data_IF_243288120998
#
_entry.id   IF_243288120998
#
_cell.length_a   1.000
_cell.length_b   1.000
_cell.length_c   1.000
_cell.angle_alpha   90.00
_cell.angle_beta   90.00
_cell.angle_gamma   90.00
#
_symmetry.space_group_name_H-M   'P 1'
#
loop_
_entity.id
_entity.type
_entity.pdbx_description
1 polymer ?
#
# COMPACT_ATOMS: atom_id res chain seq x y z
N UNK A 1 15.80 -27.06 -6.89
CA UNK A 1 16.65 -25.91 -6.55
C UNK A 1 16.04 -25.92 -4.92
N UNK A 2 16.87 -25.98 -4.06
CA UNK A 2 16.59 -25.88 -2.56
C UNK A 2 16.68 -23.57 -2.65
N UNK A 3 15.62 -23.56 -1.65
CA UNK A 3 15.60 -22.03 -1.49
C UNK A 3 16.76 -21.47 -0.91
N UNK A 4 17.52 -20.40 -1.34
CA UNK A 4 18.53 -20.09 -0.81
C UNK A 4 17.85 -18.98 0.60
N UNK A 5 18.42 -19.77 1.59
CA UNK A 5 17.42 -18.84 3.18
C UNK A 5 17.71 -17.76 3.08
N UNK A 6 17.42 -16.43 2.35
CA UNK A 6 17.53 -15.57 2.08
C UNK A 6 16.78 -14.62 0.79
N UNK A 7 15.47 -15.79 0.31
CA UNK A 7 14.54 -15.28 -0.49
C UNK A 7 13.61 -14.38 -0.10
N UNK A 8 12.66 -13.38 -0.52
CA UNK A 8 11.33 -13.42 -0.05
C UNK A 8 10.48 -14.25 -0.35
N UNK A 9 9.99 -14.65 0.63
CA UNK A 9 8.75 -16.05 0.39
C UNK A 9 7.51 -15.51 -0.12
N UNK A 10 7.57 -15.73 -1.49
CA UNK A 10 5.89 -15.04 -2.11
C UNK A 10 4.92 -15.82 -1.53
N UNK A 11 4.60 -17.01 -1.37
CA UNK A 11 3.75 -18.16 -0.97
C UNK A 11 3.50 -17.92 0.16
N UNK A 12 4.07 -17.15 1.13
CA UNK A 12 3.69 -16.36 2.41
C UNK A 12 3.45 -14.64 2.52
N UNK A 13 3.08 -14.15 0.97
CA UNK A 13 3.27 -12.61 1.63
C UNK A 13 1.49 -12.30 1.52
N UNK A 14 0.63 -13.61 1.42
CA UNK A 14 -0.44 -13.26 2.30
C UNK A 14 -0.83 -13.14 4.26
N UNK A 15 0.26 -13.18 4.82
CA UNK A 15 0.26 -13.46 5.73
C UNK A 15 1.18 -11.94 6.57
N UNK A 16 2.00 -11.39 5.46
CA UNK A 16 1.78 -9.95 5.28
C UNK A 16 1.18 -8.84 5.25
N UNK A 17 0.09 -9.38 4.16
CA UNK A 17 -0.68 -8.37 3.94
C UNK A 17 -1.76 -8.40 4.88
N UNK A 18 -1.89 -9.87 5.63
CA UNK A 18 -2.59 -8.98 6.93
C UNK A 18 -2.06 -8.60 7.94
N UNK A 19 -1.11 -8.66 8.33
CA UNK A 19 -0.73 -7.56 9.09
C UNK A 19 -0.73 -6.31 8.70
N UNK A 20 -0.63 -6.09 6.83
CA UNK A 20 -1.34 -4.79 6.60
C UNK A 20 -2.24 -4.33 6.86
N UNK A 21 -3.88 -5.06 6.50
CA UNK A 21 -4.28 -5.32 7.04
C UNK A 21 -4.62 -4.93 8.33
N UNK A 22 -4.42 -5.35 9.24
CA UNK A 22 -4.38 -5.25 10.91
C UNK A 22 -3.94 -3.92 10.87
N UNK A 23 -2.63 -3.24 10.07
CA UNK A 23 -2.12 -1.83 10.49
C UNK A 23 -2.97 -1.08 10.06
N UNK A 24 -3.52 -0.86 8.72
CA UNK A 24 -4.37 -0.22 8.18
C UNK A 24 -5.97 0.04 9.41
N UNK A 25 -6.52 -1.06 9.46
CA UNK A 25 -7.32 -0.97 10.79
C UNK A 25 -7.08 -0.14 11.86
N UNK A 26 -5.99 -0.44 12.19
CA UNK A 26 -5.26 0.22 13.54
C UNK A 26 -4.95 1.64 13.54
N UNK A 27 -4.16 2.00 12.24
CA UNK A 27 -4.03 3.30 11.59
C UNK A 27 -5.22 4.25 11.04
N UNK A 28 -6.18 3.31 11.17
CA UNK A 28 -7.74 4.66 10.52
C UNK A 28 -8.72 4.36 11.62
N UNK A 29 -8.28 3.40 12.49
CA UNK A 29 -9.04 4.05 13.75
C UNK A 29 -9.74 4.75 14.31
N UNK A 30 -8.85 5.88 14.94
CA UNK A 30 -9.48 6.90 15.25
C UNK A 30 -9.96 8.06 13.90
N UNK A 31 -9.53 8.53 13.09
CA UNK A 31 -9.75 8.74 12.07
C UNK A 31 -11.71 8.37 11.02
N UNK A 32 -11.48 7.04 11.07
CA UNK A 32 -12.33 6.42 10.84
C UNK A 32 -13.30 5.14 11.31
N UNK A 33 -12.90 4.05 11.68
CA UNK A 33 -13.77 3.28 12.47
C UNK A 33 -14.60 3.68 13.46
N UNK A 34 -13.50 4.01 14.40
CA UNK A 34 -14.10 4.60 15.66
C UNK A 34 -15.42 5.00 15.40
N UNK A 35 -15.78 5.91 14.42
CA UNK A 35 -16.99 6.95 14.22
C UNK A 35 -18.27 6.01 14.14
N UNK A 36 -18.06 4.84 13.57
CA UNK A 36 -19.07 4.13 13.08
C UNK A 36 -19.69 3.75 14.80
N UNK A 37 -18.85 3.81 15.47
CA UNK A 37 -19.35 3.32 16.86
C UNK A 37 -19.50 4.80 17.98
N UNK A 38 -19.34 5.38 17.76
CA UNK A 38 -19.52 6.63 18.41
C UNK A 38 -20.71 7.78 17.89
N UNK A 39 -21.39 6.91 16.91
CA UNK A 39 -22.33 7.93 16.36
C UNK A 39 -22.24 9.14 15.38
N UNK A 40 -20.66 9.85 15.59
CA UNK A 40 -20.16 10.41 15.02
C UNK A 40 -19.75 10.85 13.76
N UNK A 41 -20.15 9.60 13.02
CA UNK A 41 -20.29 9.51 11.34
C UNK A 41 -20.63 10.33 10.44
N UNK A 42 -20.08 11.88 9.97
CA UNK A 42 -20.93 12.35 9.32
C UNK A 42 -19.52 12.07 8.39
N UNK A 43 -19.51 11.16 7.31
CA UNK A 43 -18.71 10.83 6.30
C UNK A 43 -19.14 11.15 4.68
N UNK A 44 -18.31 12.20 4.26
CA UNK A 44 -18.58 12.48 3.00
C UNK A 44 -18.78 10.97 1.83
N UNK A 45 -19.41 11.08 1.21
CA UNK A 45 -19.33 9.79 -0.04
C UNK A 45 -17.96 9.54 -0.19
N UNK A 46 -17.01 10.18 -0.53
CA UNK A 46 -15.29 10.23 -1.07
C UNK A 46 -14.55 9.20 0.30
N UNK A 47 -14.95 9.15 1.69
CA UNK A 47 -14.20 8.20 2.49
C UNK A 47 -14.88 7.01 2.14
N UNK A 48 -16.09 7.24 2.04
CA UNK A 48 -16.68 5.85 2.00
C UNK A 48 -16.28 4.96 0.78
N UNK A 49 -16.30 5.76 -0.78
CA UNK A 49 -15.98 4.99 -1.51
C UNK A 49 -14.19 4.80 -1.80
N UNK A 50 -13.50 5.82 -1.49
CA UNK A 50 -11.93 5.30 -1.05
C UNK A 50 -11.66 3.48 -0.13
N UNK A 51 -12.44 4.48 0.99
CA UNK A 51 -12.03 2.95 1.90
C UNK A 51 -12.93 1.64 1.40
N UNK A 52 -13.74 1.37 0.86
CA UNK A 52 -14.21 -0.22 -0.30
C UNK A 52 -13.28 -0.15 -0.92
N UNK A 53 -12.82 0.63 -1.62
CA UNK A 53 -11.66 -0.18 -3.21
C UNK A 53 -10.41 -0.22 -2.16
N UNK A 54 -9.97 0.67 -1.38
CA UNK A 54 -9.16 0.20 -0.38
C UNK A 54 -8.62 -1.06 0.45
N UNK A 55 -9.99 -1.43 0.89
CA UNK A 55 -10.28 -2.66 1.77
C UNK A 55 -10.22 -3.89 0.24
N UNK A 56 -10.75 -3.46 -0.41
CA UNK A 56 -10.95 -4.78 -1.67
C UNK A 56 -9.61 -4.86 -2.15
N UNK A 57 -9.01 -3.69 -2.33
CA UNK A 57 -7.35 -4.57 -2.76
C UNK A 57 -6.77 -4.80 -1.55
N UNK A 58 -6.58 -4.57 -0.20
CA UNK A 58 -5.84 -5.26 0.73
C UNK A 58 -6.56 -7.04 0.41
N UNK A 59 -7.83 -7.25 0.53
CA UNK A 59 -8.49 -8.24 0.55
C UNK A 59 -7.59 -9.06 -0.68
N UNK A 60 -7.77 -8.47 -2.14
CA UNK A 60 -7.08 -9.21 -3.28
C UNK A 60 -5.58 -9.54 -2.58
N UNK A 61 -4.91 -8.64 -2.28
CA UNK A 61 -3.11 -8.60 -1.49
C UNK A 61 -3.26 -9.83 -1.04
N UNK A 62 -4.21 -10.33 0.05
CA UNK A 62 -4.40 -11.14 0.92
C UNK A 62 -4.46 -12.85 0.57
N UNK A 63 -5.64 -12.65 -0.53
CA UNK A 63 -6.13 -14.12 -1.12
C UNK A 63 -5.09 -14.49 -2.12
N UNK A 64 -4.26 -13.26 -2.76
CA UNK A 64 -3.79 -14.02 -4.37
C UNK A 64 -2.76 -14.49 -4.05
N UNK A 65 -1.61 -14.63 -2.72
CA UNK A 65 -0.54 -15.80 -2.08
C UNK A 65 -1.36 -16.72 -1.82
N UNK A 66 -2.26 -16.48 -0.89
CA UNK A 66 -3.16 -17.72 -0.28
C UNK A 66 -3.70 -18.80 -1.37
N UNK A 67 -4.19 -18.63 -2.58
CA UNK A 67 -4.91 -19.35 -3.97
C UNK A 67 -3.56 -20.00 -4.46
N UNK A 68 -2.76 -19.35 -4.57
CA UNK A 68 -1.03 -20.00 -5.29
C UNK A 68 -0.86 -20.91 -4.22
N UNK A 69 -0.89 -20.84 -2.83
CA UNK A 69 -0.44 -22.01 -2.02
C UNK A 69 -1.31 -23.10 -1.67
N UNK A 70 -2.32 -22.80 -2.33
CA UNK A 70 -3.27 -23.95 -2.36
C UNK A 70 -3.00 -24.77 -3.52
N UNK A 71 -2.53 -24.37 -4.66
CA UNK A 71 -2.42 -24.65 -5.95
C UNK A 71 -3.66 -24.12 -6.81
N UNK A 72 -4.62 -23.30 -6.27
CA UNK A 72 -6.05 -22.77 -6.97
C UNK A 72 -5.54 -21.70 -7.93
N UNK A 73 -4.77 -22.14 -9.15
CA UNK A 73 -4.64 -20.89 -10.23
C UNK A 73 -5.78 -20.61 -10.84
N UNK A 74 -7.18 -21.62 -10.86
CA UNK A 74 -8.16 -20.94 -11.73
C UNK A 74 -9.08 -19.59 -10.57
N UNK A 75 -9.25 -19.83 -9.99
CA UNK A 75 -9.57 -18.56 -8.59
C UNK A 75 -8.42 -17.42 -8.66
N UNK A 76 -7.17 -18.12 -8.53
CA UNK A 76 -6.33 -17.19 -8.62
C UNK A 76 -6.49 -16.05 -9.49
N UNK A 77 -6.55 -17.01 -10.98
CA UNK A 77 -6.76 -15.57 -12.18
C UNK A 77 -8.03 -15.25 -12.23
N UNK A 78 -8.95 -15.78 -11.53
CA UNK A 78 -10.43 -14.65 -11.67
C UNK A 78 -10.44 -13.89 -10.39
N UNK A 79 -9.90 -14.10 -9.91
CA UNK A 79 -9.91 -12.81 -8.42
C UNK A 79 -8.86 -11.79 -8.88
N UNK A 80 -7.96 -12.65 -10.03
CA UNK A 80 -6.56 -11.25 -10.22
C UNK A 80 -7.24 -10.13 -11.26
N UNK A 81 -8.62 -11.00 -12.25
CA UNK A 81 -9.07 -9.96 -13.02
C UNK A 81 -9.67 -9.03 -12.65
N UNK A 82 -10.24 -9.09 -11.22
CA UNK A 82 -11.33 -8.13 -10.11
C UNK A 82 -10.18 -6.76 -10.18
N UNK A 83 -8.98 -6.95 -10.17
CA UNK A 83 -7.70 -5.94 -10.05
C UNK A 83 -7.66 -4.61 -11.32
N UNK A 84 -8.51 -5.41 -12.18
CA UNK A 84 -8.61 -4.19 -13.44
C UNK A 84 -9.64 -3.61 -13.39
N UNK A 85 -10.55 -3.67 -12.12
CA UNK A 85 -11.86 -2.77 -12.34
C UNK A 85 -11.51 -2.26 -10.97
N UNK A 86 -10.86 -2.96 -9.78
CA UNK A 86 -10.71 -2.22 -8.24
C UNK A 86 -9.39 -1.18 -8.22
N UNK A 87 -8.46 -1.36 -9.18
CA UNK A 87 -7.05 -0.44 -9.03
C UNK A 87 -7.76 0.72 -9.99
N UNK A 88 -8.57 1.04 -11.68
CA UNK A 88 -8.71 2.68 -11.67
C UNK A 88 -9.67 2.82 -10.38
N UNK A 89 -10.67 2.84 -9.96
CA UNK A 89 -11.47 3.03 -8.55
C UNK A 89 -10.59 3.51 -7.94
N UNK A 90 -9.52 3.32 -7.60
CA UNK A 90 -8.89 3.24 -6.47
C UNK A 90 -7.93 4.63 -7.00
N UNK A 91 -7.45 5.14 -8.21
CA UNK A 91 -6.84 6.21 -8.70
C UNK A 91 -8.03 6.95 -8.25
N UNK A 92 -9.15 7.17 -9.28
CA UNK A 92 -10.87 7.82 -8.76
C UNK A 92 -10.87 8.21 -7.48
N UNK A 93 -10.87 7.32 -6.53
CA UNK A 93 -11.06 7.36 -5.19
C UNK A 93 -10.43 8.59 -4.48
N UNK A 94 -8.73 8.27 -4.75
CA UNK A 94 -7.48 9.40 -3.95
C UNK A 94 -8.20 10.53 -5.00
N UNK A 95 -8.07 10.92 -6.00
CA UNK A 95 -8.29 11.94 -6.60
C UNK A 95 -9.42 12.54 -6.61
N UNK A 96 -10.83 12.21 -6.14
CA UNK A 96 -11.79 12.82 -5.41
C UNK A 96 -11.57 13.07 -4.03
N UNK A 97 -10.74 11.85 -3.17
CA UNK A 97 -10.51 12.48 -2.14
C UNK A 97 -9.70 13.76 -1.57
N UNK A 98 -8.98 13.44 -2.78
CA UNK A 98 -7.74 15.09 -2.79
C UNK A 98 -8.48 16.09 -2.97
N UNK A 99 -9.37 16.13 -3.97
CA UNK A 99 -10.71 17.24 -4.64
C UNK A 99 -11.12 17.62 -3.30
N UNK A 100 -12.02 16.53 -2.81
CA UNK A 100 -12.63 17.19 -1.80
C UNK A 100 -12.38 17.82 -0.05
N UNK A 101 -11.00 17.67 0.06
CA UNK A 101 -9.88 18.31 0.85
C UNK A 101 -9.82 20.16 0.45
N UNK A 102 -9.55 20.50 -0.86
CA UNK A 102 -9.61 21.52 -1.30
C UNK A 102 -10.85 22.77 -1.01
N UNK A 103 -10.54 23.77 0.01
CA UNK A 103 -11.37 24.12 0.49
C UNK A 103 -10.76 25.65 0.05
N UNK A 104 -10.26 26.06 -0.74
CA UNK A 104 -9.81 27.08 -1.25
C UNK A 104 -9.02 27.91 -0.39
N UNK A 105 -8.73 27.70 1.03
CA UNK A 105 -7.89 28.64 1.98
C UNK A 105 -6.25 27.51 2.37
N UNK A 106 -5.81 26.60 2.06
CA UNK A 106 -4.92 25.61 2.24
C UNK A 106 -3.59 26.62 2.33
N UNK A 107 -3.00 26.92 3.17
CA UNK A 107 -1.47 27.47 3.20
C UNK A 107 -0.35 26.61 1.76
N UNK A 108 -0.47 25.19 2.40
CA UNK A 108 -0.29 24.38 1.70
C UNK A 108 -0.75 23.49 0.48
N UNK A 109 -1.19 23.81 -0.59
CA UNK A 109 -2.33 23.12 -1.13
C UNK A 109 -0.97 22.68 -1.87
N UNK A 110 0.10 22.37 -2.63
CA UNK A 110 0.65 21.88 -3.08
C UNK A 110 0.75 20.53 -2.20
N UNK A 111 1.52 20.86 -0.88
CA UNK A 111 2.05 19.31 0.25
C UNK A 111 1.04 18.58 0.18
N UNK A 112 -0.47 19.48 0.23
CA UNK A 112 -1.47 17.98 0.71
C UNK A 112 -1.99 17.67 -0.79
N UNK A 113 -1.53 17.93 -1.98
CA UNK A 113 -2.02 17.45 -3.06
C UNK A 113 -1.21 16.32 -3.23
N UNK A 114 0.27 16.63 -2.90
CA UNK A 114 1.99 16.02 -3.30
C UNK A 114 2.27 14.59 -2.98
N UNK A 115 1.36 14.40 -1.42
CA UNK A 115 0.98 13.00 -0.16
C UNK A 115 0.19 12.21 -1.34
N UNK A 116 -0.84 12.54 -1.61
CA UNK A 116 -1.78 11.32 -2.36
C UNK A 116 -1.12 10.85 -3.60
N UNK A 117 -0.77 11.75 -4.66
CA UNK A 117 -0.01 11.85 -5.90
C UNK A 117 1.03 11.28 -6.30
N UNK A 118 1.95 11.28 -4.72
CA UNK A 118 3.34 10.17 -5.17
C UNK A 118 3.32 9.08 -4.66
N UNK A 119 2.02 8.38 -3.70
CA UNK A 119 1.69 7.28 -3.08
C UNK A 119 1.14 6.81 -4.07
N UNK A 120 0.38 7.33 -5.30
CA UNK A 120 -0.68 6.68 -6.72
C UNK A 120 0.91 6.60 -7.86
N UNK A 121 1.97 7.41 -7.90
CA UNK A 121 3.01 7.07 -8.76
C UNK A 121 3.44 5.90 -8.45
N UNK A 122 4.11 5.41 -6.97
CA UNK A 122 4.79 4.41 -6.79
C UNK A 122 3.69 3.25 -6.52
N UNK A 123 2.49 3.53 -6.30
CA UNK A 123 1.45 1.99 -6.90
C UNK A 123 1.32 2.01 -8.21
N UNK A 124 1.39 2.74 -8.93
CA UNK A 124 1.48 2.46 -10.69
C UNK A 124 2.11 2.02 -11.27
N UNK A 125 3.41 2.12 -10.29
CA UNK A 125 4.71 1.38 -11.01
C UNK A 125 4.53 -0.06 -10.56
N UNK A 126 4.29 -0.24 -9.48
CA UNK A 126 4.23 -1.89 -8.65
C UNK A 126 3.31 -2.39 -9.91
N UNK A 127 1.93 -2.26 -9.76
CA UNK A 127 0.47 -2.55 -10.52
C UNK A 127 1.13 -2.68 -11.66
N UNK A 128 1.90 -1.92 -12.58
CA UNK A 128 1.94 -1.84 -13.83
C UNK A 128 3.12 -3.03 -13.87
N UNK A 129 4.03 -2.86 -13.79
CA UNK A 129 5.77 -3.87 -13.57
C UNK A 129 4.85 -5.25 -13.66
N UNK A 130 3.70 -5.30 -12.11
CA UNK A 130 2.79 -6.99 -11.95
C UNK A 130 2.25 -6.95 -13.09
N UNK A 131 1.30 -6.76 -14.35
CA UNK A 131 0.58 -6.76 -14.92
C UNK A 131 1.39 -7.29 -16.37
N UNK A 132 2.36 -5.96 -16.18
CA UNK A 132 3.18 -6.23 -17.66
C UNK A 132 3.78 -7.97 -17.56
N UNK A 133 4.44 -8.21 -16.38
CA UNK A 133 4.88 -9.25 -16.16
C UNK A 133 4.58 -10.45 -15.68
N UNK A 134 2.82 -10.34 -15.87
CA UNK A 134 1.80 -11.41 -14.85
C UNK A 134 2.46 -13.15 -15.59
N UNK A 135 3.24 -12.95 -16.38
CA UNK A 135 3.32 -14.47 -16.89
C UNK A 135 4.96 -14.77 -16.60
N UNK A 136 5.71 -13.86 -15.68
CA UNK A 136 6.82 -14.14 -14.75
C UNK A 136 6.59 -14.12 -13.06
N UNK A 137 6.31 -14.99 -12.89
CA UNK A 137 5.60 -14.98 -11.76
C UNK A 137 6.78 -14.28 -10.58
N UNK A 138 8.43 -14.51 -10.81
CA UNK A 138 9.06 -13.63 -9.96
C UNK A 138 9.12 -12.29 -10.06
N UNK A 139 9.25 -11.71 -11.38
CA UNK A 139 8.82 -10.17 -11.25
C UNK A 139 7.38 -9.74 -10.90
N UNK A 140 6.25 -10.24 -11.32
CA UNK A 140 4.73 -10.42 -10.64
C UNK A 140 4.45 -10.03 -9.21
N UNK A 141 5.08 -10.89 -8.81
CA UNK A 141 5.36 -10.76 -7.06
C UNK A 141 5.85 -9.97 -6.82
N UNK A 142 6.86 -9.67 -6.64
CA UNK A 142 7.25 -8.20 -6.88
C UNK A 142 6.61 -6.92 -6.66
N UNK A 143 6.09 -6.80 -7.98
CA UNK A 143 5.62 -5.49 -8.56
C UNK A 143 4.31 -5.65 -7.35
N UNK A 144 3.46 -6.73 -7.18
CA UNK A 144 2.64 -6.74 -6.17
C UNK A 144 2.46 -6.75 -5.21
N UNK A 145 3.78 -6.96 -4.07
CA UNK A 145 4.28 -6.58 -3.01
C UNK A 145 4.77 -4.94 -3.09
N UNK A 146 5.27 -4.40 -4.22
CA UNK A 146 5.38 -2.77 -4.32
C UNK A 146 4.46 -2.03 -4.06
N UNK A 147 3.46 -2.23 -5.07
CA UNK A 147 1.55 -2.05 -4.99
C UNK A 147 1.06 -2.15 -3.95
N UNK A 148 1.72 -3.57 -2.52
CA UNK A 148 1.15 -3.54 -1.44
C UNK A 148 1.56 -2.53 -0.08
N UNK A 149 3.31 -2.18 -0.59
CA UNK A 149 4.36 -1.27 0.47
C UNK A 149 3.50 0.12 0.52
N UNK A 150 3.02 0.69 -0.63
CA UNK A 150 2.44 1.84 -0.71
C UNK A 150 1.32 2.21 0.25
N UNK A 151 0.56 0.94 0.76
CA UNK A 151 -0.64 1.34 1.91
C UNK A 151 0.26 1.05 3.40
N UNK A 152 1.45 1.40 3.18
CA UNK A 152 2.22 1.12 4.68
C UNK A 152 1.94 2.45 5.31
N UNK A 153 2.43 3.39 4.25
CA UNK A 153 2.40 4.99 4.79
C UNK A 153 1.43 5.60 5.22
N UNK A 154 0.45 6.00 4.51
CA UNK A 154 -0.51 6.12 5.38
C UNK A 154 -1.43 5.82 6.68
N UNK A 155 -1.39 4.17 6.74
CA UNK A 155 -1.90 3.81 7.51
C UNK A 155 -0.74 3.86 8.87
N UNK A 156 0.72 3.84 8.68
CA UNK A 156 1.76 3.62 9.71
C UNK A 156 1.74 5.16 10.21
N UNK A 157 2.01 6.52 9.37
CA UNK A 157 2.05 7.87 9.93
C UNK A 157 0.50 8.13 11.17
N UNK A 158 -0.37 7.53 10.58
CA UNK A 158 -1.29 7.47 11.44
C UNK A 158 -1.36 7.19 12.88
N UNK A 159 -1.29 5.80 13.03
CA UNK A 159 -1.05 4.97 13.90
C UNK A 159 0.67 5.53 14.89
N UNK A 160 1.25 6.49 14.68
CA UNK A 160 2.43 6.89 14.50
C UNK A 160 1.90 8.62 15.70
N UNK A 161 1.26 8.76 14.71
CA UNK A 161 0.54 9.96 15.16
C UNK A 161 -0.40 10.00 16.46
N UNK A 162 -1.28 8.43 16.51
CA UNK A 162 -2.49 8.49 17.05
C UNK A 162 -1.41 8.11 18.29
N UNK A 163 -0.68 7.39 18.36
CA UNK A 163 -0.40 6.42 19.85
C UNK A 163 0.88 7.89 20.16
N UNK A 164 1.75 8.14 20.02
CA UNK A 164 2.85 8.78 20.54
C UNK A 164 2.44 10.42 20.43
N UNK A 165 1.96 11.00 19.79
CA UNK A 165 1.32 12.59 19.57
C UNK A 165 -0.07 12.62 19.47
N UNK A 166 -0.63 12.23 20.34
CA UNK A 166 -2.01 12.34 20.41
C UNK A 166 -2.75 13.78 19.91
N UNK A 167 -1.88 14.69 20.88
CA UNK A 167 -2.71 15.88 21.17
C UNK A 167 -2.47 16.81 20.03
N UNK A 168 -1.22 16.37 19.13
CA UNK A 168 -0.77 16.80 18.07
C UNK A 168 -1.34 16.89 16.45
N UNK A 169 -1.95 17.83 15.58
CA UNK A 169 -2.66 17.61 14.70
C UNK A 169 -1.47 17.14 13.81
N UNK A 170 -0.50 17.32 13.64
CA UNK A 170 0.72 17.02 12.95
C UNK A 170 2.16 16.69 13.67
N UNK A 171 2.59 16.06 13.38
CA UNK A 171 4.27 16.11 14.39
C UNK A 171 5.41 15.27 13.08
N UNK A 172 5.67 16.46 12.53
CA UNK A 172 7.04 15.97 11.44
C UNK A 172 8.24 14.86 11.91
N UNK A 173 8.29 14.77 13.20
CA UNK A 173 9.31 13.31 13.69
C UNK A 173 7.95 12.06 13.39
N UNK A 174 7.14 11.67 13.86
CA UNK A 174 5.86 10.94 13.38
C UNK A 174 6.07 10.83 12.10
N UNK A 175 6.37 11.00 11.39
CA UNK A 175 6.37 11.30 9.52
C UNK A 175 7.76 10.58 9.24
N UNK A 176 8.68 11.48 9.67
CA UNK A 176 10.10 11.18 10.04
C UNK A 176 10.10 9.62 10.02
N UNK A 177 9.60 9.27 11.08
CA UNK A 177 9.78 7.89 11.55
C UNK A 177 8.88 6.57 10.75
N UNK A 178 8.24 6.95 10.03
CA UNK A 178 7.19 6.42 9.31
C UNK A 178 8.22 6.02 8.03
N UNK A 179 8.51 7.08 7.50
CA UNK A 179 9.51 7.44 5.80
C UNK A 179 10.53 6.52 6.63
N UNK A 180 11.01 6.18 7.53
CA UNK A 180 12.58 5.49 8.23
C UNK A 180 11.88 4.08 8.21
N UNK A 181 10.75 3.77 8.36
CA UNK A 181 10.77 3.05 8.71
C UNK A 181 10.33 1.25 7.19
N UNK A 182 9.91 3.03 6.01
CA UNK A 182 9.17 2.59 5.12
C UNK A 182 11.14 2.04 4.34
N UNK A 183 11.81 3.37 4.42
CA UNK A 183 13.21 2.74 3.80
C UNK A 183 13.78 1.13 4.30
N UNK A 184 14.06 1.19 5.77
CA UNK A 184 14.40 -0.27 6.05
C UNK A 184 13.64 -1.17 5.62
N UNK A 185 12.35 -1.23 5.52
CA UNK A 185 11.78 -2.16 4.83
C UNK A 185 12.18 -2.26 3.64
N UNK A 186 11.92 -1.45 2.45
CA UNK A 186 12.51 -1.27 0.97
C UNK A 186 13.82 -1.93 1.14
N UNK A 187 15.00 -1.30 1.88
CA UNK A 187 16.70 -2.00 1.96
C UNK A 187 17.03 -3.11 2.27
N UNK A 188 15.81 -3.42 3.26
CA UNK A 188 15.67 -5.08 3.63
C UNK A 188 15.37 -6.18 2.21
N UNK A 189 14.11 -5.66 1.78
CA UNK A 189 13.65 -6.24 0.29
C UNK A 189 15.27 -6.06 -0.51
N UNK A 190 16.00 -4.89 -0.61
CA UNK A 190 16.78 -5.23 -1.68
C UNK A 190 18.05 -6.04 -1.73
N UNK A 191 18.08 -6.42 -0.31
CA UNK A 191 19.86 -6.68 0.28
C UNK A 191 18.64 -8.34 0.58
N UNK A 192 17.61 -8.68 1.33
CA UNK A 192 17.69 -10.13 0.82
C UNK A 192 17.48 -10.47 -0.90
N UNK A 193 17.05 -9.98 -1.94
CA UNK A 193 16.66 -10.29 -2.92
C UNK A 193 18.28 -9.63 -3.88
N UNK A 194 18.94 -9.49 -3.34
CA UNK A 194 20.27 -9.22 -3.93
C UNK A 194 20.93 -10.16 -4.57
N UNK A 195 20.80 -11.66 -4.30
CA UNK A 195 21.18 -12.98 -4.77
C UNK A 195 20.47 -13.78 -6.13
N UNK A 196 19.34 -13.16 -6.20
CA UNK A 196 18.20 -13.27 -7.43
C UNK A 196 18.51 -12.84 -8.70
N UNK A 197 18.13 -14.17 -9.71
CA UNK A 197 18.72 -13.57 -10.80
C UNK A 197 17.45 -12.94 -11.52
N UNK A 198 16.31 -12.90 -11.41
CA UNK A 198 14.99 -12.47 -11.97
C UNK A 198 14.28 -11.83 -11.15
N UNK A 199 14.25 -9.90 -11.27
CA UNK A 199 13.25 -9.00 -10.92
C UNK A 199 13.80 -8.52 -9.79
N UNK A 200 14.91 -8.77 -9.20
CA UNK A 200 15.87 -7.65 -8.43
C UNK A 200 15.38 -6.53 -8.59
N UNK A 201 15.38 -6.27 -9.52
CA UNK A 201 15.64 -4.65 -10.03
C UNK A 201 14.26 -4.37 -9.12
N UNK A 202 13.51 -4.83 -9.38
CA UNK A 202 11.90 -3.94 -9.10
C UNK A 202 12.13 -3.04 -7.57
N UNK A 203 12.89 -3.88 -6.47
CA UNK A 203 12.79 -3.22 -5.25
C UNK A 203 13.81 -2.15 -5.32
N UNK A 204 14.61 -2.53 -6.49
CA UNK A 204 16.37 -1.18 -6.33
C UNK A 204 15.30 0.24 -7.41
N UNK A 205 14.54 -0.16 -8.47
CA UNK A 205 13.78 1.23 -8.57
C UNK A 205 12.92 1.72 -7.93
N UNK A 206 12.30 0.58 -7.24
CA UNK A 206 11.05 0.92 -6.06
C UNK A 206 11.97 1.99 -5.09
N UNK A 207 12.64 1.49 -4.00
CA UNK A 207 13.78 2.51 -3.33
C UNK A 207 14.11 4.01 -4.74
N UNK A 208 14.79 3.94 -5.26
CA UNK A 208 14.53 5.07 -6.56
C UNK A 208 13.90 6.18 -6.52
N UNK A 209 12.20 5.40 -6.57
CA UNK A 209 11.63 6.21 -6.83
C UNK A 209 11.12 7.07 -5.39
N UNK A 210 10.86 5.95 -4.23
CA UNK A 210 10.92 6.36 -3.16
C UNK A 210 11.71 7.82 -2.62
N UNK A 211 13.29 7.99 -2.99
CA UNK A 211 13.99 8.87 -3.21
C UNK A 211 13.82 10.06 -3.85
N UNK A 212 13.16 9.48 -4.96
CA UNK A 212 12.54 10.53 -5.89
C UNK A 212 11.41 11.69 -5.03
N UNK A 213 10.63 10.79 -4.53
CA UNK A 213 8.95 11.37 -4.54
C UNK A 213 9.30 11.83 -2.80
N UNK A 214 10.06 11.78 -1.82
CA UNK A 214 10.37 11.92 -0.65
C UNK A 214 11.44 13.33 -0.57
#
# INVERSE_FOLDING_TARGET
>A
MKPTRRSVLFDKAGYYFMGLFALAIAGFWPSYFSKFFDGRGDFSFYFHFHAVFAILWICILIAQPILIRQKNYKLHRTIGKLSYFVVPFIFISVILLAHNRITGEEENLGLSLWVPFKDLLVFAFGYGVAIKYRRTMAIHARGMIVAGIVLIEPALVRLILYVFFPDAGFAPEGYLATIAIIYLLLIGLVIAERKQKVGRWVFSITVGLYIFVH
#
